data_IF_314141744023
#
_entry.id   IF_314141744023
#
_cell.length_a   1.000
_cell.length_b   1.000
_cell.length_c   1.000
_cell.angle_alpha   90.00
_cell.angle_beta   90.00
_cell.angle_gamma   90.00
#
_symmetry.space_group_name_H-M   'P 1'
#
loop_
_entity.id
_entity.type
_entity.pdbx_description
1 polymer ?
#
# COMPACT_ATOMS: atom_id res chain seq x y z
N UNK A 1 -9.48 1.50 -19.52
CA UNK A 1 -8.82 1.94 -18.56
C UNK A 1 -8.27 2.75 -19.60
N UNK A 2 -7.06 1.93 -20.45
CA UNK A 2 -6.76 2.01 -21.61
C UNK A 2 -7.22 3.65 -22.39
N UNK A 3 -8.09 3.79 -22.70
CA UNK A 3 -8.99 4.86 -23.04
C UNK A 3 -8.95 6.00 -21.75
N UNK A 4 -9.01 6.01 -20.92
CA UNK A 4 -9.40 6.86 -20.20
C UNK A 4 -7.39 7.42 -19.26
N UNK A 5 -6.54 6.64 -19.68
CA UNK A 5 -5.08 6.81 -19.14
C UNK A 5 -5.20 7.80 -20.54
N UNK A 6 -4.95 7.43 -21.97
CA UNK A 6 -4.67 8.01 -22.73
C UNK A 6 -4.93 9.35 -23.21
N UNK A 7 -5.87 9.26 -22.99
CA UNK A 7 -7.00 10.88 -22.52
C UNK A 7 -6.23 12.11 -21.29
N UNK A 8 -6.23 11.52 -20.40
CA UNK A 8 -5.02 12.00 -19.56
C UNK A 8 -4.13 12.51 -19.97
N UNK A 9 -3.24 11.69 -20.39
CA UNK A 9 -1.92 12.03 -21.05
C UNK A 9 -2.07 12.61 -21.57
N UNK A 10 -3.19 12.82 -22.78
CA UNK A 10 -2.82 13.67 -24.07
C UNK A 10 -4.01 15.25 -23.84
N UNK A 11 -4.84 14.80 -23.26
CA UNK A 11 -6.05 16.58 -22.82
C UNK A 11 -5.78 16.92 -21.48
N UNK A 12 -5.07 16.43 -20.69
CA UNK A 12 -5.23 17.01 -19.26
C UNK A 12 -4.21 18.40 -19.20
N UNK A 13 -4.44 19.59 -18.85
CA UNK A 13 -3.99 20.40 -18.05
C UNK A 13 -3.83 20.10 -16.61
N UNK A 14 -2.51 19.76 -16.45
CA UNK A 14 -1.81 19.71 -14.96
C UNK A 14 -2.06 21.10 -14.20
N UNK A 15 -2.49 22.39 -14.85
CA UNK A 15 -2.44 23.16 -13.77
C UNK A 15 -4.24 23.58 -13.73
N UNK A 16 -5.10 23.10 -14.05
CA UNK A 16 -6.86 23.33 -14.43
C UNK A 16 -7.52 21.95 -14.36
N UNK A 17 -7.10 21.08 -15.24
CA UNK A 17 -7.82 19.90 -14.69
C UNK A 17 -7.86 19.38 -13.29
N UNK A 18 -8.82 18.21 -13.07
CA UNK A 18 -9.14 17.41 -11.41
C UNK A 18 -9.61 16.44 -12.08
N UNK A 19 -8.91 15.61 -11.27
CA UNK A 19 -9.55 13.90 -10.65
C UNK A 19 -9.96 14.09 -9.64
N UNK A 20 -11.41 13.23 -9.62
CA UNK A 20 -11.88 12.97 -8.16
C UNK A 20 -12.59 11.76 -8.16
N UNK A 21 -12.75 11.01 -6.88
CA UNK A 21 -13.50 10.10 -6.53
C UNK A 21 -14.76 10.34 -6.45
N UNK A 22 -16.23 10.41 -7.07
CA UNK A 22 -16.97 10.44 -6.50
C UNK A 22 -17.76 9.68 -6.01
N UNK A 23 -17.91 8.62 -6.23
CA UNK A 23 -18.19 7.30 -5.36
C UNK A 23 -17.45 6.20 -5.42
N UNK A 24 -17.71 4.91 -4.69
CA UNK A 24 -17.00 3.92 -4.30
C UNK A 24 -17.94 2.84 -3.57
N UNK A 25 -18.68 1.82 -4.71
CA UNK A 25 -19.40 0.78 -3.93
C UNK A 25 -18.69 -0.71 -4.46
N UNK A 26 -19.08 -1.47 -3.69
CA UNK A 26 -18.50 -3.01 -3.59
C UNK A 26 -19.99 -3.59 -4.28
N UNK A 27 -19.51 -4.57 -4.92
CA UNK A 27 -20.88 -5.27 -5.58
C UNK A 27 -20.34 -6.33 -5.87
N UNK A 28 -20.40 -7.58 -4.44
CA UNK A 28 -19.68 -8.86 -4.62
C UNK A 28 -18.35 -8.52 -4.04
N UNK A 29 -17.27 -9.80 -4.85
CA UNK A 29 -15.94 -9.25 -5.01
C UNK A 29 -15.27 -8.32 -5.49
N UNK A 30 -16.02 -7.58 -6.64
CA UNK A 30 -15.49 -6.02 -7.34
C UNK A 30 -16.30 -5.40 -6.63
N UNK A 31 -14.79 -4.18 -6.95
CA UNK A 31 -15.07 -2.74 -6.21
C UNK A 31 -15.66 -2.12 -7.66
N UNK A 32 -16.16 -0.85 -7.85
CA UNK A 32 -16.63 -0.11 -9.04
C UNK A 32 -15.98 1.80 -8.21
N UNK A 33 -15.30 2.14 -9.03
CA UNK A 33 -15.06 3.45 -8.59
C UNK A 33 -15.77 4.79 -9.61
N UNK A 34 -16.34 5.75 -9.15
CA UNK A 34 -16.79 6.49 -9.98
C UNK A 34 -16.08 7.85 -9.71
N UNK A 35 -15.35 7.89 -11.20
CA UNK A 35 -14.47 9.39 -11.09
C UNK A 35 -15.18 10.30 -11.94
N UNK A 36 -15.16 11.27 -11.44
CA UNK A 36 -14.89 13.14 -12.44
C UNK A 36 -13.76 13.40 -12.78
N UNK A 37 -13.92 13.82 -14.18
CA UNK A 37 -12.55 14.18 -14.31
C UNK A 37 -12.98 15.17 -15.15
N UNK A 38 -12.17 16.67 -14.64
CA UNK A 38 -12.22 18.07 -15.35
C UNK A 38 -11.01 17.76 -16.08
N UNK A 39 -10.74 17.98 -16.87
CA UNK A 39 -9.18 18.55 -18.12
C UNK A 39 -8.90 19.45 -18.09
N UNK A 40 -9.78 20.37 -18.23
CA UNK A 40 -9.05 21.91 -18.10
C UNK A 40 -10.33 22.71 -17.59
N UNK A 41 -10.13 24.17 -17.16
CA UNK A 41 -11.64 24.75 -16.56
C UNK A 41 -12.30 25.26 -17.73
N UNK A 42 -12.23 24.99 -18.90
CA UNK A 42 -13.10 25.49 -20.00
C UNK A 42 -14.11 23.79 -20.39
N UNK A 43 -13.33 23.22 -19.81
CA UNK A 43 -14.46 21.62 -20.25
C UNK A 43 -15.53 21.75 -19.46
N UNK A 44 -16.10 20.31 -19.90
CA UNK A 44 -17.26 19.55 -18.94
C UNK A 44 -16.65 18.66 -18.37
N UNK A 45 -17.05 17.97 -17.18
CA UNK A 45 -16.40 17.25 -16.50
C UNK A 45 -17.42 16.16 -17.30
N UNK A 46 -16.00 15.23 -17.13
CA UNK A 46 -16.43 13.85 -17.89
C UNK A 46 -16.77 13.00 -16.23
N UNK A 47 -17.56 12.28 -16.11
CA UNK A 47 -18.03 10.69 -15.55
C UNK A 47 -17.71 9.05 -15.96
N UNK A 48 -17.20 8.61 -15.31
CA UNK A 48 -15.68 7.44 -15.40
C UNK A 48 -16.13 6.00 -14.39
N UNK A 49 -16.64 5.34 -15.04
CA UNK A 49 -16.53 4.39 -13.79
C UNK A 49 -15.75 3.32 -14.26
N UNK A 50 -14.93 2.56 -13.19
CA UNK A 50 -13.89 2.13 -13.16
C UNK A 50 -13.74 1.21 -12.34
N UNK A 51 -14.11 -0.44 -12.87
CA UNK A 51 -14.17 -1.47 -12.53
C UNK A 51 -12.73 -2.15 -12.22
N UNK A 52 -12.39 -2.56 -10.63
CA UNK A 52 -11.41 -2.80 -10.02
C UNK A 52 -11.65 -4.59 -9.54
N UNK A 53 -11.09 -5.38 -10.69
CA UNK A 53 -11.21 -6.75 -10.25
C UNK A 53 -10.22 -7.77 -9.47
N UNK A 54 -10.48 -8.61 -9.28
CA UNK A 54 -9.43 -9.40 -7.75
C UNK A 54 -8.74 -8.46 -7.09
N UNK A 55 -9.74 -7.70 -6.27
CA UNK A 55 -9.72 -6.32 -5.27
C UNK A 55 -8.64 -7.09 -3.99
N UNK A 56 -7.16 -6.65 -3.81
CA UNK A 56 -7.31 -7.50 -2.46
C UNK A 56 -6.64 -6.49 -1.00
N UNK A 57 -6.83 -5.21 -1.59
CA UNK A 57 -6.53 -4.38 -0.65
C UNK A 57 -6.88 -2.56 -1.36
N UNK A 58 -7.64 -1.81 -0.48
CA UNK A 58 -8.46 -0.58 -0.80
C UNK A 58 -8.09 0.48 0.14
N UNK A 59 -7.78 2.10 -0.02
CA UNK A 59 -7.83 2.64 0.94
C UNK A 59 -8.75 4.24 0.12
N UNK A 60 -9.26 4.39 0.40
CA UNK A 60 -10.54 5.55 -0.48
C UNK A 60 -10.13 6.33 0.26
N UNK A 61 -9.71 7.69 -0.36
CA UNK A 61 -10.11 9.06 0.38
C UNK A 61 -10.52 10.04 -0.76
N UNK A 62 -11.99 11.06 -0.24
CA UNK A 62 -12.53 12.02 -1.07
C UNK A 62 -11.35 13.39 -1.23
N UNK A 63 -10.68 13.02 -2.35
CA UNK A 63 -9.93 13.97 -2.57
C UNK A 63 -9.50 14.66 -3.95
N UNK A 64 -9.38 15.71 -4.11
CA UNK A 64 -9.11 16.12 -5.35
C UNK A 64 -7.65 15.84 -6.09
N UNK A 65 -7.44 15.40 -7.53
CA UNK A 65 -5.92 15.19 -7.19
C UNK A 65 -5.67 15.58 -8.73
N UNK A 66 -4.49 15.53 -9.23
CA UNK A 66 -4.29 15.62 -10.62
C UNK A 66 -3.41 14.71 -11.56
N UNK A 67 -2.94 13.87 -10.63
CA UNK A 67 -2.91 12.32 -11.24
C UNK A 67 -3.34 10.89 -10.88
N UNK A 68 -3.29 10.69 -11.85
CA UNK A 68 -4.10 8.92 -12.08
C UNK A 68 -3.07 8.17 -12.43
N UNK A 69 -2.78 6.72 -11.44
CA UNK A 69 -1.53 6.05 -12.76
C UNK A 69 -2.16 4.31 -12.13
N UNK A 70 -1.74 3.47 -13.42
CA UNK A 70 -1.41 2.41 -12.88
C UNK A 70 -0.42 2.00 -12.83
N UNK A 71 0.14 1.19 -11.85
CA UNK A 71 1.00 0.60 -11.94
C UNK A 71 1.57 -0.90 -11.51
N UNK A 72 2.07 -2.11 -12.22
CA UNK A 72 3.11 -3.06 -11.82
C UNK A 72 4.20 -3.11 -10.59
N UNK A 73 4.71 -2.07 -10.69
CA UNK A 73 6.05 -1.55 -9.67
C UNK A 73 5.76 -0.23 -8.55
N UNK A 74 4.45 -0.06 -8.20
CA UNK A 74 4.46 0.63 -6.91
C UNK A 74 4.88 -0.03 -5.71
N UNK A 75 5.61 0.57 -4.60
CA UNK A 75 6.33 0.04 -3.37
C UNK A 75 4.59 -0.48 -2.83
N UNK A 76 3.07 -0.10 -2.99
CA UNK A 76 2.40 -0.83 -2.27
C UNK A 76 2.10 -2.46 -3.13
N UNK A 77 2.69 -2.79 -3.20
CA UNK A 77 2.66 -4.42 -3.84
C UNK A 77 3.57 -5.02 -3.63
N UNK A 78 4.76 -4.24 -2.90
CA UNK A 78 6.14 -5.52 -2.16
C UNK A 78 5.44 -6.10 -0.92
N UNK A 79 4.47 -6.16 -0.47
CA UNK A 79 4.10 -7.01 0.63
C UNK A 79 3.40 -8.43 -0.02
N UNK A 80 2.64 -8.23 -1.03
CA UNK A 80 2.40 -9.45 -1.97
C UNK A 80 3.27 -10.10 -2.90
N UNK A 81 4.48 -9.47 -2.92
CA UNK A 81 5.57 -9.92 -3.79
C UNK A 81 6.46 -10.58 -3.38
N UNK A 82 7.04 -10.00 -2.49
CA UNK A 82 8.18 -10.19 -1.39
C UNK A 82 7.76 -11.63 -0.46
N UNK A 83 9.05 -12.63 -0.06
CA UNK A 83 8.55 -13.23 1.24
C UNK A 83 8.34 -12.63 2.15
N UNK A 84 7.20 -13.38 3.44
CA UNK A 84 7.32 -12.38 4.02
C UNK A 84 8.66 -12.84 5.56
N UNK A 85 8.92 -12.06 6.46
CA UNK A 85 9.60 -12.36 7.72
C UNK A 85 9.23 -11.80 9.25
N UNK A 86 9.11 -12.86 9.74
CA UNK A 86 8.54 -12.45 10.90
C UNK A 86 10.14 -11.82 12.04
N UNK A 87 9.94 -10.32 12.59
CA UNK A 87 11.22 -10.23 13.37
C UNK A 87 10.90 -10.15 14.77
N UNK A 88 11.45 -11.18 15.24
CA UNK A 88 11.77 -11.40 17.22
C UNK A 88 12.62 -10.79 17.51
N UNK A 89 12.26 -10.04 18.43
CA UNK A 89 13.79 -9.37 19.20
C UNK A 89 13.78 -9.58 20.53
N UNK A 90 14.90 -9.90 21.41
CA UNK A 90 15.26 -10.23 22.78
C UNK A 90 15.99 -8.80 22.85
N UNK A 91 16.25 -8.40 24.76
CA UNK A 91 17.62 -7.87 25.38
C UNK A 91 16.97 -6.28 25.23
N UNK A 92 15.99 -5.99 24.45
CA UNK A 92 15.88 -4.46 23.83
C UNK A 92 16.01 -4.07 25.24
N UNK A 93 17.03 -2.91 24.63
CA UNK A 93 17.17 -1.50 25.82
C UNK A 93 17.42 -0.06 24.87
N UNK A 94 16.80 -0.41 24.08
CA UNK A 94 16.98 0.96 23.22
C UNK A 94 15.71 2.29 23.47
N UNK A 95 16.16 3.44 24.04
CA UNK A 95 15.03 3.79 24.08
C UNK A 95 13.73 4.06 22.61
N UNK A 96 12.61 4.13 22.99
CA UNK A 96 11.50 4.19 22.00
C UNK A 96 11.60 5.05 20.34
N UNK A 97 12.29 6.31 20.92
CA UNK A 97 12.51 7.28 20.13
C UNK A 97 13.35 6.26 18.34
N UNK A 98 14.66 5.78 19.26
CA UNK A 98 15.45 5.61 18.33
C UNK A 98 14.98 4.38 17.87
N UNK A 99 14.44 3.70 18.20
CA UNK A 99 13.43 1.99 17.73
C UNK A 99 12.85 2.29 16.75
N UNK A 100 11.70 3.37 16.69
CA UNK A 100 10.25 4.18 15.99
C UNK A 100 11.46 5.01 14.97
N UNK A 101 12.25 5.18 14.88
CA UNK A 101 12.66 6.14 13.92
C UNK A 101 13.53 5.62 12.89
N UNK A 102 14.43 4.26 13.22
CA UNK A 102 14.68 3.39 12.49
C UNK A 102 13.60 2.63 11.62
N UNK A 103 12.73 2.10 12.52
CA UNK A 103 11.43 1.50 11.62
C UNK A 103 10.79 2.23 10.46
N UNK A 104 10.72 3.58 10.78
CA UNK A 104 10.40 4.78 9.70
C UNK A 104 10.96 5.24 8.87
N UNK A 105 12.67 5.20 9.38
CA UNK A 105 13.39 4.89 8.27
C UNK A 105 13.62 4.42 7.15
N UNK A 106 13.75 3.12 7.35
CA UNK A 106 13.43 1.88 6.68
C UNK A 106 12.36 1.68 5.97
N UNK A 107 11.39 2.21 6.40
CA UNK A 107 9.79 2.40 5.73
C UNK A 107 9.51 3.00 4.76
N UNK A 108 10.36 4.46 4.98
CA UNK A 108 10.42 5.19 4.00
C UNK A 108 10.58 5.25 2.76
N UNK A 109 12.32 4.40 3.26
CA UNK A 109 13.38 4.19 2.16
C UNK A 109 13.05 2.96 1.40
N UNK A 110 12.34 1.78 1.50
CA UNK A 110 12.20 0.53 0.78
C UNK A 110 10.28 0.92 0.57
N UNK A 111 9.80 1.72 0.91
CA UNK A 111 8.50 1.80 0.24
C UNK A 111 7.81 3.08 0.08
N UNK A 112 8.66 4.02 0.30
CA UNK A 112 8.58 5.70 0.02
C UNK A 112 7.77 6.44 1.12
N UNK A 113 6.79 6.01 1.78
CA UNK A 113 5.94 6.46 2.85
C UNK A 113 6.10 5.71 4.11
N UNK A 114 5.91 6.91 5.00
CA UNK A 114 5.88 6.29 6.54
C UNK A 114 5.06 5.67 6.97
N UNK A 115 3.68 6.10 6.71
CA UNK A 115 2.19 5.44 6.98
C UNK A 115 2.19 3.96 6.62
N UNK A 116 2.77 3.54 5.59
CA UNK A 116 2.92 2.26 5.55
C UNK A 116 3.31 1.13 6.57
N UNK A 117 3.95 1.72 7.00
CA UNK A 117 4.35 0.75 8.15
C UNK A 117 3.40 0.23 9.38
N UNK A 118 2.75 0.87 9.83
CA UNK A 118 0.98 0.22 10.06
C UNK A 118 0.70 -0.85 9.53
N UNK A 119 1.07 -0.95 8.85
CA UNK A 119 0.87 -2.58 8.04
C UNK A 119 0.97 -4.22 8.17
N UNK A 120 2.94 -3.61 8.53
CA UNK A 120 3.53 -4.92 9.06
C UNK A 120 3.78 -4.71 10.74
N UNK A 121 3.60 -3.70 11.48
CA UNK A 121 3.93 -3.71 13.19
C UNK A 121 2.88 -4.84 13.76
N UNK A 122 3.59 -5.39 14.59
CA UNK A 122 2.44 -6.27 15.62
C UNK A 122 2.21 -4.82 16.32
N UNK A 123 0.80 -4.30 16.26
CA UNK A 123 0.16 -3.07 17.47
C UNK A 123 -0.76 -3.95 18.35
N UNK A 124 -0.69 -5.44 18.63
CA UNK A 124 -1.36 -6.24 19.23
C UNK A 124 -2.00 -5.15 20.75
N UNK A 125 -2.47 -4.74 21.54
CA UNK A 125 -3.06 -4.04 22.82
C UNK A 125 -1.84 -4.44 23.69
N UNK A 126 -0.55 -3.63 23.66
CA UNK A 126 0.38 -3.36 24.85
C UNK A 126 0.54 -2.09 25.78
N UNK A 127 -0.09 -1.71 26.71
CA UNK A 127 -0.04 -0.30 27.84
C UNK A 127 0.92 0.55 27.71
N UNK A 128 2.22 -0.24 27.12
CA UNK A 128 3.43 0.24 26.74
C UNK A 128 3.81 0.14 25.25
N UNK A 129 3.07 -0.20 24.32
CA UNK A 129 3.56 -0.04 22.88
C UNK A 129 4.52 -1.85 22.94
N UNK A 130 4.99 -1.87 21.51
CA UNK A 130 5.84 -3.12 21.54
C UNK A 130 7.29 -2.43 21.99
N UNK A 131 7.46 -1.34 21.90
CA UNK A 131 8.95 -0.17 21.53
C UNK A 131 9.23 -0.22 23.33
N UNK A 132 9.12 -0.55 24.14
CA UNK A 132 8.90 -0.50 25.62
C UNK A 132 9.19 -2.06 26.52
N UNK A 133 8.90 -2.74 25.86
CA UNK A 133 9.05 -4.11 26.08
C UNK A 133 10.29 -5.39 25.41
N UNK A 134 10.88 -6.09 26.80
CA UNK A 134 12.72 -6.38 26.42
C UNK A 134 12.25 -7.63 25.72
N UNK A 135 11.15 -8.27 24.97
CA UNK A 135 11.25 -9.12 24.01
C UNK A 135 9.77 -9.65 23.43
N UNK A 136 9.73 -10.02 22.28
CA UNK A 136 8.59 -9.61 21.49
C UNK A 136 8.80 -9.80 20.11
N UNK A 137 7.90 -9.78 19.45
CA UNK A 137 7.81 -9.62 18.05
C UNK A 137 7.31 -8.34 17.25
N UNK A 138 8.28 -7.72 16.27
CA UNK A 138 8.18 -6.64 15.98
C UNK A 138 7.26 -6.15 15.21
N UNK A 139 6.90 -7.19 14.00
CA UNK A 139 5.84 -7.25 13.13
C UNK A 139 6.52 -8.23 12.10
N UNK A 140 5.52 -8.53 10.98
CA UNK A 140 5.46 -9.45 9.73
C UNK A 140 5.90 -8.49 8.65
N UNK A 141 6.58 -8.36 8.31
CA UNK A 141 7.52 -7.42 7.00
C UNK A 141 7.58 -8.34 5.65
N UNK A 142 7.70 -8.00 4.29
CA UNK A 142 8.21 -7.95 3.55
C UNK A 142 9.86 -8.15 3.20
N UNK A 143 10.69 -9.03 2.60
CA UNK A 143 11.57 -9.07 2.84
C UNK A 143 12.78 -8.23 2.81
N UNK A 144 12.66 -7.35 1.88
CA UNK A 144 13.54 -5.95 2.13
C UNK A 144 13.70 -5.30 3.29
N UNK A 145 12.56 -4.75 3.30
CA UNK A 145 11.91 -4.01 4.52
C UNK A 145 12.79 -4.88 5.60
N UNK A 146 12.56 -6.15 5.98
CA UNK A 146 12.90 -6.79 7.44
C UNK A 146 14.95 -6.74 7.32
N UNK A 147 15.26 -6.96 5.95
CA UNK A 147 16.60 -7.17 5.53
C UNK A 147 17.12 -5.92 6.06
N UNK A 148 16.41 -4.91 5.97
CA UNK A 148 16.96 -3.41 6.13
C UNK A 148 16.95 -2.97 7.52
N UNK A 149 15.59 -3.63 8.28
CA UNK A 149 15.39 -2.95 9.42
C UNK A 149 16.43 -3.71 10.48
N UNK A 150 16.59 -5.24 9.89
CA UNK A 150 17.69 -6.24 10.55
C UNK A 150 19.29 -5.67 10.67
N UNK A 151 19.40 -4.98 9.19
CA UNK A 151 20.57 -4.25 9.53
C UNK A 151 21.21 -2.99 10.24
N UNK A 152 20.06 -1.77 9.62
CA UNK A 152 19.93 -0.38 10.95
C UNK A 152 20.24 -1.19 12.65
N UNK A 153 19.34 -1.77 12.64
CA UNK A 153 19.15 -2.19 14.20
C UNK A 153 20.21 -3.11 14.96
N UNK A 154 21.09 -3.57 13.70
CA UNK A 154 22.39 -4.04 14.21
C UNK A 154 23.74 -2.94 14.86
N UNK A 155 23.38 -1.87 15.18
CA UNK A 155 24.13 -0.90 16.03
C UNK A 155 23.76 -1.24 17.43
N UNK A 156 22.20 -1.17 18.00
CA UNK A 156 21.21 -0.77 18.35
C UNK A 156 21.35 -1.60 19.53
N UNK A 157 21.22 -1.68 21.09
CA UNK A 157 21.08 -2.31 22.02
C UNK A 157 19.47 -3.33 21.91
N UNK A 158 19.79 -4.16 20.72
CA UNK A 158 18.89 -5.32 20.91
C UNK A 158 19.23 -6.29 19.45
N UNK A 159 18.75 -7.36 20.20
CA UNK A 159 19.19 -8.63 19.34
C UNK A 159 17.53 -9.21 18.29
N UNK A 160 17.82 -9.04 17.36
CA UNK A 160 16.58 -9.04 16.12
C UNK A 160 17.39 -10.62 15.65
N UNK A 161 16.30 -11.17 16.08
CA UNK A 161 15.87 -12.95 14.88
C UNK A 161 14.99 -12.61 13.79
N UNK A 162 15.52 -13.01 12.72
CA UNK A 162 14.79 -13.04 11.77
C UNK A 162 14.10 -14.42 10.93
N UNK A 163 12.56 -14.79 10.99
CA UNK A 163 12.66 -15.98 10.86
C UNK A 163 12.00 -15.68 9.52
N UNK A 164 12.28 -16.65 8.01
CA UNK A 164 11.34 -16.57 6.96
C UNK A 164 9.84 -17.29 6.86
N UNK A 165 8.70 -16.73 6.73
CA UNK A 165 7.74 -17.28 6.68
C UNK A 165 7.22 -17.77 5.56
N UNK A 166 7.47 -17.41 4.01
CA UNK A 166 7.36 -17.75 2.85
C UNK A 166 6.51 -16.66 2.15
N UNK A 167 6.41 -16.89 1.32
CA UNK A 167 5.66 -16.42 0.00
C UNK A 167 3.80 -15.93 0.51
N UNK A 168 3.60 -14.75 0.62
CA UNK A 168 2.66 -14.42 0.38
C UNK A 168 1.23 -15.09 0.03
N UNK A 169 0.41 -15.40 0.45
CA UNK A 169 -0.85 -16.22 0.61
C UNK A 169 -2.29 -15.82 0.75
N UNK A 170 -3.31 -15.77 -0.29
CA UNK A 170 -4.48 -15.53 0.30
C UNK A 170 -5.65 -17.17 -0.04
N UNK A 171 -6.40 -16.88 1.03
CA UNK A 171 -7.71 -17.89 1.42
C UNK A 171 -8.40 -17.69 -0.10
N UNK A 172 -8.59 -19.15 -0.87
CA UNK A 172 -9.72 -18.85 -1.94
C UNK A 172 -11.26 -18.91 -1.07
N UNK A 173 -11.39 -19.54 -0.05
CA UNK A 173 -12.59 -20.24 0.34
C UNK A 173 -12.23 -22.01 -0.01
N UNK A 174 -11.44 -22.45 -0.23
CA UNK A 174 -10.84 -23.89 -0.14
C UNK A 174 -9.71 -24.45 -0.06
N UNK A 175 -8.27 -23.35 -0.43
CA UNK A 175 -7.28 -23.28 -0.43
C UNK A 175 -5.98 -21.96 -0.56
N UNK A 176 -4.78 -22.45 -0.11
CA UNK A 176 -4.24 -21.06 0.24
C UNK A 176 -3.24 -21.10 -0.72
N UNK A 177 -3.51 -19.61 -1.58
CA UNK A 177 -2.74 -19.74 -3.17
C UNK A 177 -2.01 -18.27 -2.73
N UNK A 178 -0.75 -18.29 -3.81
CA UNK A 178 -0.13 -16.91 -3.95
C UNK A 178 -1.16 -15.80 -4.95
N UNK A 179 -0.08 -14.97 -4.55
CA UNK A 179 -1.23 -13.55 -5.22
C UNK A 179 -0.63 -14.11 -6.68
N UNK A 180 -2.39 -13.64 -7.64
CA UNK A 180 -1.17 -13.30 -8.77
C UNK A 180 -0.30 -12.16 -9.11
N UNK A 181 -0.75 -11.85 -11.01
CA UNK A 181 -0.42 -10.46 -11.21
C UNK A 181 -1.15 -9.62 -10.64
N UNK A 182 -0.66 -8.68 -9.49
CA UNK A 182 -1.25 -7.46 -8.88
C UNK A 182 -1.13 -6.11 -9.67
N UNK A 183 -1.78 -5.26 -9.97
CA UNK A 183 -1.35 -3.81 -10.14
C UNK A 183 -1.92 -2.95 -8.92
N UNK A 184 -1.80 -1.80 -9.20
CA UNK A 184 -2.17 -0.87 -8.24
C UNK A 184 -3.09 0.43 -9.26
N UNK A 185 -3.71 0.76 -9.05
CA UNK A 185 -4.60 1.75 -9.18
C UNK A 185 -4.52 3.19 -8.27
N UNK A 186 -3.28 4.14 -8.34
CA UNK A 186 -3.22 5.44 -7.39
C UNK A 186 -4.00 6.51 -7.75
N UNK A 187 -4.36 7.23 -7.21
CA UNK A 187 -5.01 8.61 -7.45
C UNK A 187 -5.27 9.41 -6.11
N UNK A 188 -3.46 10.31 -6.14
CA UNK A 188 -3.30 10.99 -4.48
C UNK A 188 -3.03 9.80 -3.51
N UNK A 189 -3.52 10.16 -2.34
CA UNK A 189 -3.74 8.93 -1.51
C UNK A 189 -4.35 8.21 -1.43
N UNK A 190 -5.46 7.77 -2.55
CA UNK A 190 -6.28 6.80 -2.60
C UNK A 190 -5.67 5.62 -3.14
N UNK A 191 -5.56 4.42 -3.39
CA UNK A 191 -5.37 3.52 -4.20
C UNK A 191 -6.45 1.92 -3.90
N UNK A 192 -6.54 1.22 -4.64
CA UNK A 192 -6.47 -0.01 -5.19
C UNK A 192 -5.85 -0.99 -5.50
N UNK A 193 -5.25 -1.89 -4.93
CA UNK A 193 -4.65 -3.24 -5.23
C UNK A 193 -5.65 -4.59 -5.41
N UNK A 194 -5.54 -4.60 -7.05
CA UNK A 194 -6.41 -5.35 -7.65
C UNK A 194 -5.39 -6.14 -9.19
N UNK A 195 -6.40 -7.21 -9.85
CA UNK A 195 -5.69 -8.44 -10.49
C UNK A 195 -5.62 -7.33 -12.22
N UNK A 196 -6.90 -6.96 -12.01
CA UNK A 196 -7.06 -5.63 -13.02
C UNK A 196 -8.14 -4.74 -13.05
N UNK A 197 -7.84 -3.65 -14.59
CA UNK A 197 -8.59 -2.44 -13.95
C UNK A 197 -9.23 -2.49 -15.12
N UNK A 198 -10.65 -2.09 -15.59
CA UNK A 198 -11.63 -2.00 -16.80
C UNK A 198 -11.99 -0.11 -16.47
N UNK A 199 -12.43 0.30 -17.64
CA UNK A 199 -12.46 2.05 -17.13
C UNK A 199 -13.61 2.27 -18.14
N UNK A 200 -15.12 2.44 -18.40
CA UNK A 200 -15.86 3.08 -18.82
C UNK A 200 -16.49 4.53 -19.13
N UNK A 201 -16.90 4.97 -19.90
CA UNK A 201 -17.35 6.71 -20.25
C UNK A 201 -18.64 6.27 -19.27
N UNK A 202 -19.27 7.00 -18.57
CA UNK A 202 -20.94 7.12 -17.66
C UNK A 202 -21.43 8.25 -18.81
#
# INVERSE_FOLDING_TARGET
MKELLERIQTEFDEAEGNIRIVDADWYADDLRISLSVLMHNEAAPELWEVQCIGVVEESICSVEEELLSISKNSPLLIPYQEVEIDLFFSGNSCSPESLLGVLFSACVEIMGKAEYLVRFLNQKPTVNGIVKTKFGTLGRFPKSLADKITQELSALPINIKPIEVGPPKHWTGSEFISYQSLSVFELGNSYVIAESFAAVRA
#
